data_IF_975456927831
#
_entry.id   IF_975456927831
#
_cell.length_a   1.000
_cell.length_b   1.000
_cell.length_c   1.000
_cell.angle_alpha   90.00
_cell.angle_beta   90.00
_cell.angle_gamma   90.00
#
_symmetry.space_group_name_H-M   'P 1'
#
loop_
_entity.id
_entity.type
_entity.pdbx_description
1 polymer ?
#
# COMPACT_ATOMS: atom_id res chain seq x y z
N UNK A 1 -0.78 35.00 24.67
CA UNK A 1 -0.65 33.39 24.68
C UNK A 1 -0.10 32.74 23.62
N UNK A 2 0.78 31.73 23.94
CA UNK A 2 1.59 31.61 22.82
C UNK A 2 1.10 30.31 22.01
N UNK A 3 1.85 30.30 20.66
CA UNK A 3 1.27 29.37 19.74
C UNK A 3 1.95 27.62 20.18
N UNK A 4 2.57 27.73 21.47
CA UNK A 4 2.41 26.10 21.90
C UNK A 4 1.31 25.77 22.79
N UNK A 5 0.47 26.61 22.87
CA UNK A 5 -0.87 26.72 24.08
C UNK A 5 -1.76 26.44 23.32
N UNK A 6 -1.81 26.61 22.18
CA UNK A 6 -2.72 26.23 20.81
C UNK A 6 -2.18 24.39 20.75
N UNK A 7 -1.20 24.32 19.97
CA UNK A 7 -0.88 23.00 19.63
C UNK A 7 -1.05 21.68 20.84
N UNK A 8 -0.67 22.22 22.41
CA UNK A 8 -0.98 21.21 23.48
C UNK A 8 -2.40 20.68 23.22
N UNK A 9 -3.39 21.31 23.01
CA UNK A 9 -4.91 21.49 22.90
C UNK A 9 -5.05 20.45 21.78
N UNK A 10 -4.58 20.82 20.21
CA UNK A 10 -4.67 20.11 19.30
C UNK A 10 -3.91 18.62 19.41
N UNK A 11 -3.10 18.41 20.06
CA UNK A 11 -2.62 16.66 20.09
C UNK A 11 -3.08 15.91 20.72
N UNK A 12 -3.88 16.69 21.75
CA UNK A 12 -4.57 15.05 22.52
C UNK A 12 -6.08 15.21 21.85
N UNK A 13 -6.57 15.91 20.30
CA UNK A 13 -7.62 15.66 20.13
C UNK A 13 -8.42 15.12 18.75
N UNK A 14 -6.42 14.98 17.94
CA UNK A 14 -6.43 14.42 16.97
C UNK A 14 -6.32 12.89 16.68
N UNK A 15 -5.47 13.12 17.74
CA UNK A 15 -5.44 11.04 17.56
C UNK A 15 -6.25 10.32 18.57
N UNK A 16 -6.98 10.56 19.13
CA UNK A 16 -8.01 9.55 20.08
C UNK A 16 -9.07 10.52 20.32
N UNK A 17 -9.96 9.85 19.46
CA UNK A 17 -10.94 10.21 20.44
C UNK A 17 -11.20 9.55 21.77
N UNK A 18 -11.99 10.99 22.75
CA UNK A 18 -12.04 11.11 23.87
C UNK A 18 -13.09 9.41 24.22
N UNK A 19 -12.71 8.77 24.46
CA UNK A 19 -13.82 7.33 25.41
C UNK A 19 -14.95 7.23 26.15
N UNK A 20 -14.60 8.94 26.50
CA UNK A 20 -16.25 8.78 27.26
C UNK A 20 -17.35 9.16 26.47
N UNK A 21 -18.04 8.86 25.83
CA UNK A 21 -19.07 8.56 24.66
C UNK A 21 -18.72 7.30 23.42
N UNK A 22 -19.33 6.48 23.80
CA UNK A 22 -19.79 5.23 22.84
C UNK A 22 -20.25 5.82 21.07
N UNK A 23 -19.23 6.74 20.75
CA UNK A 23 -19.02 7.63 19.69
C UNK A 23 -18.90 6.49 18.70
N UNK A 24 -19.49 5.74 18.05
CA UNK A 24 -19.22 4.58 16.76
C UNK A 24 -17.69 4.89 16.57
N UNK A 25 -17.19 4.35 16.48
CA UNK A 25 -15.50 4.15 15.61
C UNK A 25 -16.12 5.06 14.21
N UNK A 26 -14.86 6.18 14.31
CA UNK A 26 -14.79 6.63 12.73
C UNK A 26 -14.57 5.87 11.69
N UNK A 27 -15.84 6.12 10.77
CA UNK A 27 -16.48 5.66 9.67
C UNK A 27 -15.52 4.66 8.73
N UNK A 28 -14.12 5.25 8.77
CA UNK A 28 -13.17 4.78 7.99
C UNK A 28 -12.49 3.56 8.45
N UNK A 29 -13.04 3.30 9.13
CA UNK A 29 -12.91 1.29 10.25
C UNK A 29 -13.52 0.47 9.47
N UNK A 30 -15.09 1.10 8.92
CA UNK A 30 -16.17 0.28 8.71
C UNK A 30 -15.82 0.00 6.86
N UNK A 31 -14.70 0.78 6.26
CA UNK A 31 -14.10 0.34 4.96
C UNK A 31 -12.91 -0.92 5.21
N UNK A 32 -12.59 -0.96 6.41
CA UNK A 32 -11.53 -1.77 6.76
C UNK A 32 -12.65 -3.44 6.61
N UNK A 33 -14.00 -3.67 7.12
CA UNK A 33 -14.53 -4.90 6.67
C UNK A 33 -14.46 -5.58 5.40
N UNK A 34 -14.14 -4.84 4.37
CA UNK A 34 -13.69 -5.88 3.31
C UNK A 34 -12.40 -6.76 3.04
N UNK A 35 -12.00 -7.58 2.89
CA UNK A 35 -10.51 -7.78 2.87
C UNK A 35 -9.61 -7.81 2.29
N UNK A 36 -9.79 -8.21 0.90
CA UNK A 36 -9.40 -7.28 0.07
C UNK A 36 -8.68 -5.97 0.12
N UNK A 37 -9.63 -5.07 -0.13
CA UNK A 37 -9.27 -3.74 0.15
C UNK A 37 -8.19 -3.62 1.19
N UNK A 38 -8.88 -4.12 2.27
CA UNK A 38 -7.46 -3.93 3.77
C UNK A 38 -6.33 -4.54 3.52
N UNK A 39 -6.24 -5.65 2.74
CA UNK A 39 -4.87 -6.70 2.21
C UNK A 39 -3.84 -5.21 1.22
N UNK A 40 -4.56 -5.08 0.02
CA UNK A 40 -4.36 -4.20 -0.92
C UNK A 40 -3.61 -2.84 -0.32
N UNK A 41 -4.71 -2.05 0.87
CA UNK A 41 -4.58 -0.45 1.44
C UNK A 41 -2.91 -1.12 3.30
N UNK A 42 -3.17 -2.13 2.98
CA UNK A 42 -2.19 -2.61 4.16
C UNK A 42 -0.42 -2.73 3.49
N UNK A 43 -0.72 -3.49 2.27
CA UNK A 43 0.56 -4.00 1.26
C UNK A 43 1.17 -2.78 0.69
N UNK A 44 0.55 -2.08 0.30
CA UNK A 44 1.48 -0.41 -0.18
C UNK A 44 1.82 0.68 1.33
N UNK A 45 0.74 0.14 2.29
CA UNK A 45 0.93 1.47 3.40
C UNK A 45 2.12 0.84 4.04
N UNK A 46 2.54 -0.29 4.03
CA UNK A 46 3.87 -1.31 4.96
C UNK A 46 4.87 -0.94 3.98
N UNK A 47 4.78 -1.00 2.71
CA UNK A 47 5.93 -1.11 2.06
C UNK A 47 6.64 0.34 2.04
N UNK A 48 5.83 1.27 1.49
CA UNK A 48 5.74 2.74 1.67
C UNK A 48 6.53 3.68 3.35
N UNK A 49 6.05 2.80 3.92
CA UNK A 49 6.29 3.15 5.51
C UNK A 49 7.86 2.47 5.80
N UNK A 50 7.69 1.35 4.68
CA UNK A 50 9.38 1.17 5.14
C UNK A 50 10.34 1.90 4.38
N UNK A 51 10.14 2.73 3.51
CA UNK A 51 11.22 3.51 2.40
C UNK A 51 11.41 4.93 3.35
N UNK A 52 12.64 5.03 3.50
CA UNK A 52 12.95 6.33 4.54
C UNK A 52 12.97 7.20 2.69
N UNK A 53 12.16 8.45 3.67
CA UNK A 53 12.34 9.26 2.93
C UNK A 53 13.13 10.43 3.42
N UNK A 54 13.86 10.92 2.56
CA UNK A 54 15.44 11.55 3.01
C UNK A 54 15.78 13.29 1.89
N UNK A 55 16.29 14.26 2.53
CA UNK A 55 16.81 15.59 2.13
C UNK A 55 17.91 14.95 1.49
N UNK A 56 18.55 15.22 0.47
CA UNK A 56 19.42 14.91 -0.35
C UNK A 56 20.01 16.73 -0.70
N UNK A 57 21.30 16.88 -0.24
CA UNK A 57 22.13 18.29 -0.89
C UNK A 57 22.79 18.37 -2.39
N UNK A 58 22.52 19.08 -3.69
CA UNK A 58 23.47 18.50 -4.53
C UNK A 58 24.62 19.58 -4.07
N UNK A 59 25.95 18.64 -4.60
CA UNK A 59 26.75 18.79 -4.59
C UNK A 59 27.97 18.71 -5.43
N UNK A 60 28.88 19.36 -5.96
CA UNK A 60 29.78 19.58 -7.35
C UNK A 60 30.37 17.86 -7.38
N UNK A 61 30.17 17.10 -6.63
CA UNK A 61 30.26 15.69 -6.58
C UNK A 61 29.39 14.81 -6.49
N UNK A 62 28.46 15.48 -6.87
CA UNK A 62 27.21 14.33 -6.51
C UNK A 62 26.14 15.08 -5.69
N UNK A 63 25.29 14.33 -5.01
CA UNK A 63 24.16 14.40 -3.81
C UNK A 63 25.01 13.83 -2.71
N UNK A 64 24.71 14.72 -1.73
CA UNK A 64 25.16 14.17 0.02
C UNK A 64 23.82 14.42 0.91
N UNK A 65 23.59 13.72 1.59
CA UNK A 65 22.58 13.87 2.45
C UNK A 65 22.80 15.09 3.56
N UNK A 66 21.61 15.75 3.87
CA UNK A 66 21.25 16.87 4.36
C UNK A 66 21.45 16.91 5.56
N UNK A 67 21.63 16.09 6.76
CA UNK A 67 21.51 15.79 8.15
C UNK A 67 21.28 16.58 8.71
N UNK A 68 22.03 18.01 8.60
CA UNK A 68 21.89 19.51 9.71
C UNK A 68 20.92 20.36 9.35
N UNK A 69 20.70 19.65 8.12
CA UNK A 69 18.53 20.33 7.66
C UNK A 69 17.68 20.58 8.38
N UNK A 70 17.07 21.29 9.33
CA UNK A 70 15.64 21.16 9.93
C UNK A 70 14.71 19.85 9.30
N UNK A 71 14.37 20.01 7.81
CA UNK A 71 13.21 19.28 7.04
C UNK A 71 14.05 17.51 7.15
N UNK A 72 15.02 17.23 7.03
CA UNK A 72 15.78 16.07 7.20
C UNK A 72 15.12 15.84 8.29
N UNK A 73 15.46 16.08 9.56
CA UNK A 73 15.08 15.52 10.83
C UNK A 73 13.66 15.11 11.03
N UNK A 74 12.64 16.65 10.39
CA UNK A 74 11.00 16.31 10.75
C UNK A 74 10.92 15.49 9.23
N UNK A 75 11.29 14.77 8.41
CA UNK A 75 11.25 13.74 7.50
C UNK A 75 11.51 12.34 8.32
N UNK A 76 12.39 12.24 8.76
CA UNK A 76 13.46 11.18 9.57
C UNK A 76 12.33 10.86 10.59
N UNK A 77 11.86 11.81 11.70
CA UNK A 77 11.13 11.38 12.30
C UNK A 77 10.28 12.61 12.79
N UNK A 78 9.28 12.14 11.92
CA UNK A 78 8.02 13.25 11.77
C UNK A 78 7.24 13.69 13.19
N UNK A 79 6.73 12.84 14.13
CA UNK A 79 5.98 13.47 14.85
C UNK A 79 7.35 12.71 16.19
N UNK A 80 6.80 13.22 17.35
CA UNK A 80 7.88 12.99 18.62
C UNK A 80 7.26 11.73 19.48
N UNK A 81 6.43 11.50 19.44
CA UNK A 81 5.30 10.08 19.98
C UNK A 81 5.19 9.49 19.67
N UNK A 82 5.55 8.85 18.29
CA UNK A 82 5.10 7.95 16.88
C UNK A 82 6.33 7.48 16.64
N UNK A 83 6.62 6.37 16.14
CA UNK A 83 7.70 5.90 15.52
C UNK A 83 7.25 6.45 14.11
N UNK A 84 8.42 6.65 13.29
CA UNK A 84 8.18 6.68 11.73
C UNK A 84 7.60 6.29 10.71
N UNK A 85 7.52 4.84 11.45
CA UNK A 85 7.39 4.01 10.21
C UNK A 85 5.25 3.61 10.61
N UNK A 86 4.87 3.91 12.11
CA UNK A 86 3.17 4.34 12.21
C UNK A 86 3.09 5.21 11.69
N UNK A 87 4.04 6.92 11.74
CA UNK A 87 3.32 7.86 11.04
C UNK A 87 2.97 7.68 9.34
N UNK A 88 4.05 7.53 9.11
CA UNK A 88 4.05 7.20 7.24
C UNK A 88 3.18 6.06 7.10
N UNK A 89 2.91 4.87 7.71
CA UNK A 89 1.98 3.93 7.55
C UNK A 89 0.14 4.19 8.13
N UNK A 90 -0.07 5.32 8.80
CA UNK A 90 -1.46 5.83 9.24
C UNK A 90 -1.41 6.95 7.66
N UNK A 91 -0.45 7.52 7.51
CA UNK A 91 -0.50 8.68 6.47
C UNK A 91 -1.07 8.28 5.09
N UNK A 92 -0.63 7.35 4.89
CA UNK A 92 -0.49 6.36 3.06
C UNK A 92 -2.05 5.59 3.59
N UNK A 93 -2.40 5.18 5.02
CA UNK A 93 -3.68 5.11 4.80
C UNK A 93 -5.11 5.53 4.71
N UNK A 94 -4.79 6.70 5.29
CA UNK A 94 -5.68 7.69 5.37
C UNK A 94 -6.03 8.70 4.02
N UNK A 95 -4.48 8.58 2.99
CA UNK A 95 -4.66 8.72 1.46
C UNK A 95 -5.59 7.59 0.71
N UNK A 96 -5.37 6.33 1.01
CA UNK A 96 -6.28 5.52 0.09
C UNK A 96 -7.92 5.32 1.25
N UNK A 97 -8.01 5.80 2.01
CA UNK A 97 -9.49 5.50 2.63
C UNK A 97 -9.93 6.53 2.34
N UNK A 98 -9.13 8.29 2.65
CA UNK A 98 -9.98 9.31 2.86
C UNK A 98 -9.75 9.80 1.46
N UNK A 99 -8.84 9.82 0.73
CA UNK A 99 -8.84 10.76 -0.52
C UNK A 99 -7.60 11.85 -0.37
N UNK A 100 -7.41 12.03 1.19
CA UNK A 100 -6.81 13.42 1.40
C UNK A 100 -6.09 13.11 2.96
N UNK A 101 -4.93 13.71 2.91
CA UNK A 101 -4.01 13.82 4.05
C UNK A 101 -3.82 15.32 4.68
N UNK A 102 -4.18 15.34 5.18
CA UNK A 102 -3.69 16.38 5.86
C UNK A 102 -2.62 16.74 7.57
N UNK A 103 -1.53 17.11 7.49
CA UNK A 103 -0.58 17.60 8.36
C UNK A 103 -0.38 18.96 8.66
N UNK A 104 -0.48 19.34 9.61
CA UNK A 104 0.30 20.64 10.39
C UNK A 104 1.58 20.40 10.48
N UNK A 105 2.20 21.64 10.10
CA UNK A 105 3.94 22.07 9.64
C UNK A 105 4.14 22.47 11.29
N UNK A 106 4.69 21.75 11.96
CA UNK A 106 5.30 22.03 13.27
C UNK A 106 6.89 22.94 12.91
N UNK A 107 6.59 23.95 13.27
CA UNK A 107 7.45 25.25 12.84
C UNK A 107 8.39 25.38 14.20
N UNK A 108 9.89 25.77 13.98
CA UNK A 108 10.52 26.26 15.15
C UNK A 108 11.25 28.08 14.59
N UNK A 109 10.55 28.73 14.59
CA UNK A 109 11.30 30.14 13.92
C UNK A 109 10.12 30.13 12.54
N UNK A 110 11.53 29.98 11.49
CA UNK A 110 11.15 30.02 10.57
C UNK A 110 11.00 27.93 9.34
N UNK A 111 11.49 27.37 10.51
CA UNK A 111 12.11 25.97 9.90
C UNK A 111 10.72 24.67 10.49
N UNK A 112 10.67 24.06 9.41
CA UNK A 112 9.76 22.72 9.54
C UNK A 112 10.92 21.91 10.70
N UNK A 113 10.39 21.57 11.86
CA UNK A 113 11.03 20.78 12.65
C UNK A 113 9.90 19.28 12.80
N UNK A 114 8.88 19.02 12.34
CA UNK A 114 7.81 18.34 12.28
C UNK A 114 6.12 18.18 11.81
N UNK A 115 5.80 16.80 11.90
CA UNK A 115 4.18 17.14 11.07
C UNK A 115 3.77 16.55 12.13
N UNK A 116 2.05 16.86 12.22
CA UNK A 116 1.03 16.31 12.83
C UNK A 116 -0.21 16.06 12.01
N UNK A 117 -0.41 14.38 12.29
CA UNK A 117 -1.44 14.00 11.27
C UNK A 117 -2.89 15.02 12.06
N UNK A 118 -3.64 14.96 11.24
CA UNK A 118 -5.06 15.62 10.61
C UNK A 118 -5.99 14.59 10.67
N UNK A 119 -7.04 14.35 11.54
CA UNK A 119 -8.09 13.29 11.00
C UNK A 119 -8.84 14.56 9.41
N UNK A 120 -9.02 13.70 8.49
CA UNK A 120 -9.42 14.65 7.12
C UNK A 120 -11.39 14.75 7.99
N UNK A 121 -11.67 14.14 8.18
CA UNK A 121 -12.98 14.42 8.59
C UNK A 121 -13.34 15.69 9.60
N UNK A 122 -12.27 16.47 9.93
CA UNK A 122 -12.03 17.52 10.97
C UNK A 122 -11.81 18.35 10.41
N UNK A 123 -11.67 18.46 9.07
CA UNK A 123 -11.03 19.65 7.61
C UNK A 123 -12.01 20.01 6.90
N UNK A 124 -12.17 21.29 6.64
CA UNK A 124 -12.74 21.57 5.50
C UNK A 124 -12.01 22.51 4.80
N UNK A 125 -11.94 22.31 3.51
CA UNK A 125 -10.76 23.06 2.40
C UNK A 125 -11.91 23.72 1.66
N UNK A 126 -11.84 25.31 1.80
CA UNK A 126 -12.58 25.89 0.74
C UNK A 126 -11.35 26.98 0.20
N UNK A 127 -11.77 27.09 -1.11
CA UNK A 127 -10.60 28.09 -1.84
C UNK A 127 -11.27 29.24 -1.83
N UNK A 128 -10.33 30.55 -1.53
CA UNK A 128 -10.37 32.17 -1.52
C UNK A 128 -10.24 32.62 -3.35
N UNK A 129 -9.08 31.91 -3.56
CA UNK A 129 -8.50 31.96 -5.20
C UNK A 129 -7.96 31.17 -6.05
N UNK A 130 -8.27 31.13 -6.87
CA UNK A 130 -7.38 30.52 -7.50
C UNK A 130 -5.94 30.03 -7.86
N UNK A 131 -5.46 30.26 -5.99
CA UNK A 131 -3.85 30.18 -5.97
C UNK A 131 -3.88 29.59 -4.42
N UNK A 132 -5.14 30.51 -3.86
CA UNK A 132 -5.40 29.85 -2.40
C UNK A 132 -5.83 29.33 -1.62
N UNK A 133 -5.45 28.21 -1.29
CA UNK A 133 -6.37 27.70 -0.46
C UNK A 133 -6.80 28.06 1.09
N UNK A 134 -7.58 27.69 1.82
CA UNK A 134 -8.32 27.90 3.54
C UNK A 134 -8.33 26.16 4.18
N UNK A 135 -7.72 25.78 5.19
CA UNK A 135 -8.32 24.97 5.86
C UNK A 135 -9.22 25.68 7.10
N UNK A 136 -10.55 24.57 7.33
CA UNK A 136 -11.22 25.40 8.92
C UNK A 136 -11.38 23.68 9.57
N UNK A 137 -10.08 23.56 10.98
CA UNK A 137 -10.02 22.87 11.59
C UNK A 137 -10.63 23.19 12.80
N UNK A 138 -11.56 22.50 13.47
CA UNK A 138 -12.10 22.47 15.09
C UNK A 138 -12.47 24.41 15.26
N UNK A 139 -13.01 25.25 13.83
CA UNK A 139 -13.90 26.64 13.77
C UNK A 139 -12.47 27.19 13.83
N UNK A 140 -11.26 27.01 13.47
CA UNK A 140 -10.14 28.18 13.29
C UNK A 140 -9.65 27.78 11.97
N UNK A 141 -9.04 28.35 11.11
CA UNK A 141 -8.69 28.70 9.96
C UNK A 141 -7.24 29.01 10.22
N UNK A 142 -6.93 28.00 8.76
CA UNK A 142 -5.52 27.90 8.48
C UNK A 142 -4.83 28.10 7.30
N UNK A 143 -4.07 28.15 6.57
CA UNK A 143 -3.49 28.41 5.32
C UNK A 143 -1.96 27.39 4.91
N UNK A 144 -1.74 27.39 4.01
CA UNK A 144 -1.12 26.29 2.98
C UNK A 144 0.18 26.39 3.77
N UNK A 145 0.89 27.68 4.35
CA UNK A 145 1.77 27.76 5.02
C UNK A 145 1.97 27.28 6.73
N UNK A 146 0.47 26.29 7.20
CA UNK A 146 0.47 25.80 8.20
C UNK A 146 0.06 24.56 7.82
N UNK A 147 -0.31 24.33 6.82
CA UNK A 147 -0.55 22.89 6.80
C UNK A 147 -0.45 22.35 5.21
N UNK A 148 0.47 21.02 5.58
CA UNK A 148 0.30 20.52 4.10
C UNK A 148 -0.78 19.11 3.84
N UNK A 149 -1.68 19.83 2.85
CA UNK A 149 -2.65 19.07 2.19
C UNK A 149 -1.98 18.07 0.85
N UNK A 150 -2.02 16.71 1.21
CA UNK A 150 -1.88 16.18 0.24
C UNK A 150 -3.11 15.03 -0.27
N UNK A 151 -3.55 16.04 -1.51
CA UNK A 151 -4.89 14.75 -2.17
C UNK A 151 -4.26 13.67 -3.24
N UNK A 152 -5.14 12.15 -2.99
CA UNK A 152 -5.23 11.41 -3.45
C UNK A 152 -5.23 11.48 -5.34
N UNK A 153 -3.99 11.56 -6.10
CA UNK A 153 -3.89 11.70 -7.56
C UNK A 153 -4.90 10.96 -8.34
N UNK A 154 -6.00 10.92 -8.43
CA UNK A 154 -7.13 9.95 -9.08
C UNK A 154 -7.53 10.75 -9.87
N UNK A 155 -8.59 10.07 -10.49
CA UNK A 155 -9.64 10.57 -11.55
C UNK A 155 -10.97 11.01 -10.54
N UNK A 156 -10.66 10.88 -9.34
CA UNK A 156 -12.03 11.82 -8.29
C UNK A 156 -11.22 13.18 -7.70
N UNK A 157 -9.88 13.59 -8.28
CA UNK A 157 -9.12 14.99 -7.81
C UNK A 157 -10.26 16.25 -8.42
N UNK A 158 -10.55 17.13 -7.69
CA UNK A 158 -11.53 17.92 -8.56
C UNK A 158 -10.60 19.33 -7.95
N UNK A 159 -9.61 18.88 -8.36
CA UNK A 159 -8.55 20.58 -8.12
C UNK A 159 -8.53 21.10 -6.46
N UNK A 160 -9.08 20.53 -5.41
CA UNK A 160 -9.33 21.65 -4.21
C UNK A 160 -9.12 19.90 -3.23
N UNK A 161 -9.80 19.07 -3.92
CA UNK A 161 -9.60 18.04 -2.82
C UNK A 161 -9.42 16.10 -3.55
N UNK A 162 -9.12 15.53 -3.12
CA UNK A 162 -8.92 14.31 -3.90
C UNK A 162 -9.98 13.43 -2.97
N UNK A 163 -10.15 12.33 -4.23
CA UNK A 163 -11.20 11.41 -3.63
C UNK A 163 -10.61 9.84 -3.11
N UNK A 164 -10.92 9.33 -2.75
CA UNK A 164 -10.74 8.21 -2.21
C UNK A 164 -10.77 7.03 -3.46
N UNK A 165 -10.01 6.13 -3.86
CA UNK A 165 -9.99 5.19 -5.00
C UNK A 165 -10.83 4.43 -4.42
N UNK A 166 -11.42 3.91 -3.50
CA UNK A 166 -12.04 3.07 -2.30
C UNK A 166 -13.97 3.83 -3.13
N UNK A 167 -13.97 5.19 -2.73
CA UNK A 167 -15.02 5.52 -3.03
C UNK A 167 -15.45 5.69 -4.40
N UNK A 168 -14.38 5.77 -4.81
CA UNK A 168 -14.30 6.00 -6.93
C UNK A 168 -15.27 4.77 -7.23
N UNK A 169 -14.45 3.62 -6.76
CA UNK A 169 -14.86 2.30 -7.56
C UNK A 169 -15.80 1.39 -6.18
N UNK A 170 -16.69 2.39 -5.67
CA UNK A 170 -17.49 1.32 -4.62
C UNK A 170 -18.12 0.39 -5.02
N UNK A 171 -18.94 0.61 -6.55
CA UNK A 171 -19.57 -0.54 -7.01
C UNK A 171 -18.58 -1.92 -6.93
N UNK A 172 -17.78 -2.33 -7.67
CA UNK A 172 -17.08 -3.03 -7.99
C UNK A 172 -16.27 -3.84 -6.16
N UNK A 173 -16.25 -2.49 -5.27
CA UNK A 173 -16.11 -3.36 -4.01
C UNK A 173 -17.37 -3.85 -2.98
N UNK A 174 -18.73 -3.12 -3.20
CA UNK A 174 -19.77 -4.13 -2.98
C UNK A 174 -20.06 -4.93 -3.46
N UNK A 175 -19.77 -4.87 -4.83
CA UNK A 175 -19.61 -6.38 -5.34
C UNK A 175 -18.95 -7.89 -4.49
N UNK A 176 -17.99 -7.41 -4.21
CA UNK A 176 -17.51 -8.27 -3.41
C UNK A 176 -17.99 -8.62 -2.12
N UNK A 177 -18.04 -7.22 -1.20
CA UNK A 177 -19.08 -7.58 0.03
C UNK A 177 -20.72 -8.73 -0.64
N UNK A 178 -21.08 -8.28 -1.13
CA UNK A 178 -22.07 -9.02 -1.78
C UNK A 178 -21.87 -10.76 -1.98
N UNK A 179 -20.59 -10.61 -2.70
CA UNK A 179 -20.16 -12.28 -3.15
C UNK A 179 -20.00 -13.38 -1.89
N UNK A 180 -18.98 -11.98 -0.48
CA UNK A 180 -18.02 -12.73 0.58
C UNK A 180 -19.79 -12.98 1.55
N UNK A 181 -20.64 -12.60 1.62
CA UNK A 181 -22.22 -12.29 2.16
C UNK A 181 -22.57 -13.45 2.00
N UNK A 182 -22.97 -13.94 0.45
CA UNK A 182 -23.66 -14.22 -0.42
C UNK A 182 -22.99 -16.18 0.09
N UNK A 183 -21.60 -15.71 0.23
CA UNK A 183 -20.59 -17.44 0.45
C UNK A 183 -20.66 -17.71 1.98
N UNK A 184 -20.75 -16.83 2.89
CA UNK A 184 -21.14 -16.91 4.05
C UNK A 184 -22.81 -17.43 4.30
N UNK A 185 -23.46 -17.15 3.72
CA UNK A 185 -25.20 -17.51 4.07
C UNK A 185 -25.09 -18.61 2.75
N UNK A 186 -24.49 -19.06 1.83
CA UNK A 186 -24.20 -20.52 1.96
C UNK A 186 -23.86 -21.42 2.14
N UNK A 187 -23.09 -21.35 3.29
CA UNK A 187 -22.41 -22.12 4.12
C UNK A 187 -23.23 -22.32 5.56
N UNK A 188 -24.27 -20.84 6.02
CA UNK A 188 -24.95 -21.03 6.88
C UNK A 188 -26.08 -21.72 7.05
N UNK A 189 -26.97 -21.56 5.79
CA UNK A 189 -27.84 -22.33 5.15
C UNK A 189 -27.67 -23.50 4.45
N UNK A 190 -26.87 -23.88 3.95
CA UNK A 190 -26.86 -24.69 3.15
C UNK A 190 -25.67 -26.12 3.24
N UNK A 191 -25.68 -26.97 3.61
CA UNK A 191 -25.01 -28.23 3.18
C UNK A 191 -24.90 -28.72 1.80
N UNK A 192 -25.07 -27.93 0.91
CA UNK A 192 -25.36 -28.75 -0.48
C UNK A 192 -26.32 -29.06 -1.05
N UNK A 193 -27.29 -28.30 -0.50
CA UNK A 193 -28.55 -29.02 -1.25
C UNK A 193 -29.82 -28.63 -0.86
N UNK A 194 -30.52 -27.75 -1.66
CA UNK A 194 -32.04 -27.40 -1.05
C UNK A 194 -32.62 -28.37 -0.82
N UNK A 195 -33.49 -28.47 -0.04
CA UNK A 195 -34.46 -29.91 0.72
C UNK A 195 -35.66 -29.51 0.35
N UNK A 196 -36.40 -29.80 -0.66
CA UNK A 196 -37.66 -29.84 -0.70
C UNK A 196 -38.54 -30.75 0.21
N UNK A 197 -39.28 -30.59 1.23
CA UNK A 197 -40.06 -31.69 2.20
C UNK A 197 -41.39 -31.06 1.97
N UNK A 198 -41.84 -32.32 1.22
CA UNK A 198 -43.45 -32.44 0.69
C UNK A 198 -43.95 -33.46 1.90
N UNK A 199 -45.03 -32.73 2.13
CA UNK A 199 -46.18 -33.59 3.52
C UNK A 199 -46.78 -34.16 2.34
N UNK A 200 -46.93 -35.50 2.93
CA UNK A 200 -47.92 -36.51 2.92
C UNK A 200 -49.85 -36.07 2.93
N UNK A 201 -50.52 -36.93 2.52
CA UNK A 201 -52.14 -36.58 2.84
C UNK A 201 -52.78 -36.37 4.35
N UNK A 202 -51.82 -36.66 5.34
CA UNK A 202 -52.18 -36.97 7.04
C UNK A 202 -52.05 -35.37 7.51
N UNK A 203 -51.66 -34.71 6.92
CA UNK A 203 -51.64 -33.40 7.36
C UNK A 203 -52.56 -31.98 6.74
N UNK A 204 -53.04 -31.36 7.76
CA UNK A 204 -53.88 -30.82 7.21
C UNK A 204 -54.10 -29.91 6.15
N UNK A 205 -54.79 -29.39 5.44
CA UNK A 205 -55.14 -28.63 4.13
C UNK A 205 -55.58 -27.10 4.35
N UNK A 206 -56.27 -27.09 6.22
CA UNK A 206 -56.86 -25.52 6.02
C UNK A 206 -55.40 -24.58 6.37
N UNK A 207 -55.63 -22.98 5.84
CA UNK A 207 -54.62 -22.40 5.96
C UNK A 207 -53.92 -21.88 7.47
N UNK A 208 -54.78 -22.06 8.16
CA UNK A 208 -54.30 -21.66 9.85
C UNK A 208 -53.96 -22.51 10.42
N UNK A 209 -53.97 -23.91 10.02
CA UNK A 209 -53.47 -25.13 10.45
C UNK A 209 -52.13 -25.54 9.83
N UNK A 210 -51.86 -25.16 8.53
CA UNK A 210 -50.55 -25.25 7.97
C UNK A 210 -49.93 -23.78 8.24
N UNK A 211 -50.35 -22.77 8.87
CA UNK A 211 -49.50 -22.15 9.24
C UNK A 211 -49.37 -22.21 10.70
N UNK A 212 -49.84 -22.66 11.67
CA UNK A 212 -49.53 -23.26 12.86
C UNK A 212 -48.26 -24.42 13.16
N UNK A 213 -48.77 -25.24 11.74
CA UNK A 213 -47.88 -26.54 11.29
C UNK A 213 -46.14 -25.78 11.17
N UNK A 214 -46.33 -24.85 10.10
CA UNK A 214 -45.16 -24.34 9.46
C UNK A 214 -44.27 -23.61 10.91
N UNK A 215 -44.68 -22.77 11.51
CA UNK A 215 -44.20 -22.14 12.65
C UNK A 215 -44.00 -23.19 13.93
N UNK A 216 -44.36 -24.33 14.18
CA UNK A 216 -43.57 -25.49 14.55
C UNK A 216 -42.31 -26.37 14.18
N UNK A 217 -42.83 -26.78 13.09
CA UNK A 217 -41.78 -27.35 12.28
C UNK A 217 -40.59 -26.07 11.67
N UNK A 218 -40.38 -25.28 11.26
CA UNK A 218 -39.80 -24.13 11.10
C UNK A 218 -38.19 -24.27 11.40
N UNK A 219 -38.86 -24.18 12.83
CA UNK A 219 -37.72 -23.79 14.07
C UNK A 219 -36.81 -25.27 14.14
N UNK A 220 -37.22 -26.28 13.93
CA UNK A 220 -36.77 -27.71 14.34
C UNK A 220 -35.80 -28.06 12.70
N UNK A 221 -36.36 -27.72 11.60
CA UNK A 221 -35.63 -27.85 10.42
C UNK A 221 -34.23 -27.45 10.28
N UNK A 222 -34.63 -25.51 10.77
CA UNK A 222 -33.37 -24.78 10.59
C UNK A 222 -32.35 -25.08 11.90
N UNK A 223 -32.81 -25.58 13.25
CA UNK A 223 -31.68 -26.34 14.02
C UNK A 223 -30.94 -27.54 13.78
N UNK A 224 -31.36 -28.52 12.66
CA UNK A 224 -31.21 -29.41 12.05
C UNK A 224 -30.12 -29.36 10.89
N UNK A 225 -30.97 -28.78 10.06
CA UNK A 225 -30.62 -28.66 8.29
C UNK A 225 -29.54 -27.35 8.22
N UNK A 226 -29.62 -25.99 9.11
CA UNK A 226 -28.75 -25.07 8.50
C UNK A 226 -27.49 -24.93 9.31
N UNK A 227 -26.58 -24.38 9.08
CA UNK A 227 -25.12 -24.43 9.83
C UNK A 227 -24.28 -25.09 9.74
N UNK A 228 -22.69 -24.80 9.95
CA UNK A 228 -21.87 -25.60 9.38
C UNK A 228 -21.23 -26.50 10.14
N UNK A 229 -22.48 -26.63 11.79
CA UNK A 229 -22.51 -27.55 12.67
C UNK A 229 -23.13 -28.37 12.52
N UNK A 230 -24.17 -28.80 11.83
CA UNK A 230 -25.00 -29.15 10.90
C UNK A 230 -24.52 -30.13 10.28
N UNK A 231 -23.39 -29.86 9.33
CA UNK A 231 -22.86 -30.52 8.03
C UNK A 231 -22.58 -31.83 8.86
N UNK A 232 -23.56 -32.85 7.90
CA UNK A 232 -23.21 -33.98 7.93
C UNK A 232 -24.29 -34.89 8.99
N UNK A 233 -25.01 -34.45 9.58
CA UNK A 233 -25.99 -34.94 10.48
C UNK A 233 -27.40 -35.26 10.03
N UNK A 234 -27.37 -36.65 10.30
CA UNK A 234 -28.58 -37.62 9.93
C UNK A 234 -30.23 -36.79 9.89
N UNK A 235 -30.67 -36.67 8.86
CA UNK A 235 -31.85 -36.19 9.51
C UNK A 235 -33.43 -36.62 9.52
N UNK A 236 -34.26 -36.15 10.82
CA UNK A 236 -35.12 -37.15 10.98
C UNK A 236 -36.42 -36.95 10.37
N UNK A 237 -36.89 -37.64 9.03
CA UNK A 237 -38.28 -37.26 8.31
C UNK A 237 -39.10 -37.47 9.34
N UNK A 238 -39.94 -36.29 9.23
CA UNK A 238 -41.48 -36.13 9.29
C UNK A 238 -42.04 -37.45 8.84
N UNK A 239 -43.59 -37.95 9.62
CA UNK A 239 -44.21 -38.88 9.45
C UNK A 239 -44.79 -38.74 7.99
N UNK A 240 -45.15 -39.47 7.30
CA UNK A 240 -45.71 -39.19 5.98
C UNK A 240 -45.24 -38.23 5.29
N UNK A 241 -43.72 -38.01 4.88
CA UNK A 241 -43.20 -36.64 4.20
C UNK A 241 -42.13 -37.22 3.02
N UNK A 242 -42.04 -36.74 1.66
CA UNK A 242 -40.86 -37.16 1.40
C UNK A 242 -40.07 -36.67 1.48
N UNK A 243 -38.78 -36.47 1.64
CA UNK A 243 -37.76 -35.59 1.46
C UNK A 243 -36.78 -35.09 0.30
N UNK A 244 -37.25 -34.66 -0.71
CA UNK A 244 -36.41 -34.58 -2.44
C UNK A 244 -35.11 -33.18 -2.04
N UNK A 245 -34.24 -33.98 -2.37
CA UNK A 245 -33.00 -33.31 -2.53
C UNK A 245 -33.39 -32.59 -4.19
N UNK A 246 -33.18 -31.03 -4.09
CA UNK A 246 -33.06 -30.37 -5.49
C UNK A 246 -31.59 -29.80 -5.29
N UNK A 247 -30.76 -31.03 -5.86
CA UNK A 247 -29.39 -30.55 -6.51
C UNK A 247 -28.90 -29.39 -7.45
N UNK A 248 -28.63 -28.17 -6.49
CA UNK A 248 -27.83 -27.53 -7.29
C UNK A 248 -26.32 -28.16 -8.41
N UNK A 249 -26.37 -28.27 -9.46
CA UNK A 249 -25.52 -28.50 -10.07
C UNK A 249 -24.05 -28.17 -9.44
N UNK A 250 -23.15 -29.09 -9.60
CA UNK A 250 -21.62 -28.74 -9.01
C UNK A 250 -21.15 -27.70 -9.24
N UNK A 251 -21.28 -27.44 -11.00
CA UNK A 251 -21.00 -25.80 -11.28
C UNK A 251 -20.72 -24.47 -10.81
N UNK A 252 -22.40 -24.65 -9.93
CA UNK A 252 -22.80 -23.59 -9.45
C UNK A 252 -21.40 -23.01 -8.35
N UNK A 253 -20.60 -24.06 -7.33
CA UNK A 253 -19.56 -23.59 -6.69
C UNK A 253 -18.29 -23.36 -7.38
N UNK A 254 -17.67 -24.18 -8.56
CA UNK A 254 -16.59 -23.70 -9.52
C UNK A 254 -16.78 -22.28 -9.97
N UNK A 255 -18.05 -21.83 -10.15
CA UNK A 255 -18.12 -20.41 -10.83
C UNK A 255 -18.06 -19.47 -9.79
N UNK A 256 -18.93 -19.91 -8.85
CA UNK A 256 -19.07 -19.03 -7.43
C UNK A 256 -17.38 -18.29 -7.32
N UNK A 257 -16.44 -19.94 -7.19
CA UNK A 257 -14.96 -19.29 -6.67
C UNK A 257 -14.58 -18.36 -8.02
N UNK A 258 -14.80 -19.08 -8.96
CA UNK A 258 -13.76 -18.40 -10.16
C UNK A 258 -14.46 -16.76 -10.34
N UNK A 259 -15.70 -16.31 -9.92
CA UNK A 259 -16.07 -14.85 -9.78
C UNK A 259 -15.37 -14.46 -8.70
N UNK A 260 -15.69 -14.47 -7.09
CA UNK A 260 -14.56 -14.73 -6.25
C UNK A 260 -13.31 -14.20 -6.41
N UNK A 261 -12.85 -15.11 -7.01
CA UNK A 261 -11.13 -14.58 -7.49
C UNK A 261 -10.96 -13.48 -8.53
N UNK A 262 -11.57 -13.24 -9.92
CA UNK A 262 -11.95 -12.46 -10.58
C UNK A 262 -12.51 -11.33 -10.05
N UNK A 263 -13.15 -10.79 -9.40
CA UNK A 263 -13.87 -9.84 -8.44
C UNK A 263 -12.74 -9.12 -7.58
N UNK A 264 -11.85 -9.92 -6.52
CA UNK A 264 -10.61 -9.77 -5.99
C UNK A 264 -9.52 -9.67 -7.33
N UNK A 265 -8.92 -9.81 -8.08
CA UNK A 265 -7.79 -9.60 -8.96
C UNK A 265 -8.17 -8.48 -9.42
N UNK A 266 -9.62 -7.62 -9.57
CA UNK A 266 -9.73 -6.65 -10.31
C UNK A 266 -9.81 -5.71 -9.61
N UNK A 267 -9.76 -5.96 -7.90
CA UNK A 267 -10.17 -4.72 -7.05
C UNK A 267 -8.58 -4.23 -6.99
N UNK A 268 -7.76 -5.69 -6.80
CA UNK A 268 -6.59 -5.45 -6.54
C UNK A 268 -5.48 -4.33 -7.45
N UNK A 269 -5.74 -5.02 -8.97
CA UNK A 269 -5.53 -4.09 -10.13
C UNK A 269 -6.03 -2.88 -10.59
N UNK A 270 -7.26 -3.06 -10.59
CA UNK A 270 -7.80 -1.67 -11.13
C UNK A 270 -7.79 -0.80 -10.09
N UNK A 271 -8.19 -1.08 -8.83
CA UNK A 271 -8.46 0.21 -7.44
C UNK A 271 -6.92 0.45 -6.98
N UNK A 272 -6.06 -0.50 -7.16
CA UNK A 272 -4.88 -0.29 -5.76
C UNK A 272 -3.61 -0.37 -6.86
N UNK A 273 -3.76 -0.66 -8.14
CA UNK A 273 -2.27 -1.22 -9.00
C UNK A 273 -1.85 -2.38 -8.99
N UNK A 274 -2.09 -3.07 -8.04
CA UNK A 274 -1.49 -4.32 -7.22
C UNK A 274 -1.84 -5.30 -8.28
N UNK A 275 -0.35 -5.96 -9.03
CA UNK A 275 -0.71 -7.89 -9.47
C UNK A 275 -1.27 -8.36 -8.38
N UNK A 276 -2.17 -9.24 -8.26
CA UNK A 276 -2.82 -10.20 -7.26
C UNK A 276 -1.48 -10.88 -7.07
N UNK A 277 -1.17 -11.72 -7.46
CA UNK A 277 0.28 -12.63 -7.32
C UNK A 277 1.38 -11.64 -6.46
N UNK A 278 1.52 -10.81 -6.25
CA UNK A 278 2.15 -9.96 -5.31
C UNK A 278 1.26 -10.29 -4.02
N UNK A 279 0.29 -10.33 -3.83
CA UNK A 279 -0.78 -10.42 -2.40
C UNK A 279 -1.01 -12.08 -2.17
N UNK A 280 -0.91 -13.10 -3.43
CA UNK A 280 -1.36 -14.50 -2.92
C UNK A 280 0.29 -14.75 -3.47
N UNK A 281 1.19 -15.17 -2.79
CA UNK A 281 2.13 -15.89 -3.22
C UNK A 281 2.16 -17.41 -3.74
N UNK A 282 1.07 -18.42 -3.47
CA UNK A 282 0.91 -19.41 -4.01
C UNK A 282 0.71 -19.85 -5.27
N UNK A 283 0.20 -18.82 -6.04
CA UNK A 283 -0.05 -18.55 -7.76
C UNK A 283 1.34 -18.61 -8.69
N UNK A 284 2.04 -18.18 -8.14
CA UNK A 284 4.01 -17.81 -8.83
C UNK A 284 4.69 -18.62 -8.95
N UNK A 285 5.39 -18.94 -9.79
CA UNK A 285 6.47 -19.38 -9.91
C UNK A 285 7.66 -18.21 -9.89
N UNK A 286 9.15 -18.96 -9.02
CA UNK A 286 9.69 -18.16 -8.43
C UNK A 286 9.77 -16.76 -9.66
N UNK A 287 10.50 -17.21 -10.95
CA UNK A 287 10.89 -16.49 -12.01
C UNK A 287 9.84 -15.28 -12.13
N UNK A 288 8.44 -15.77 -12.34
CA UNK A 288 7.28 -14.75 -11.98
C UNK A 288 7.03 -13.56 -11.28
N UNK A 289 7.72 -13.88 -10.06
CA UNK A 289 7.20 -13.02 -9.05
C UNK A 289 7.88 -11.95 -8.69
N UNK A 290 9.28 -12.58 -9.24
CA UNK A 290 10.29 -11.22 -9.21
C UNK A 290 9.53 -9.82 -9.77
N UNK A 291 9.64 -10.45 -11.40
CA UNK A 291 9.02 -9.80 -12.24
C UNK A 291 7.92 -8.51 -11.82
N UNK A 292 6.95 -9.24 -11.45
CA UNK A 292 5.57 -9.06 -10.73
C UNK A 292 5.91 -7.88 -9.47
N UNK A 293 7.08 -8.00 -8.64
CA UNK A 293 7.19 -7.52 -7.57
C UNK A 293 7.68 -6.11 -8.27
N UNK A 294 8.38 -6.28 -9.18
CA UNK A 294 8.90 -4.89 -10.38
C UNK A 294 8.08 -4.11 -10.63
N UNK A 295 6.87 -4.92 -10.97
CA UNK A 295 5.63 -4.26 -11.67
C UNK A 295 5.07 -3.43 -10.39
N UNK A 296 4.62 -4.06 -9.60
CA UNK A 296 3.81 -3.42 -8.21
C UNK A 296 4.90 -1.86 -7.47
N UNK A 297 6.12 -1.99 -7.67
CA UNK A 297 7.26 -1.32 -7.47
C UNK A 297 7.02 0.15 -8.73
N UNK A 298 7.23 -0.29 -9.70
CA UNK A 298 7.21 0.57 -10.56
C UNK A 298 5.74 1.15 -11.07
N UNK A 299 4.80 0.72 -10.14
CA UNK A 299 3.13 1.03 -11.27
C UNK A 299 2.43 1.58 -10.15
N UNK A 300 2.76 0.96 -8.76
CA UNK A 300 1.69 1.55 -7.87
C UNK A 300 2.67 2.19 -6.85
N UNK A 301 4.00 1.52 -6.39
CA UNK A 301 4.67 2.15 -5.13
C UNK A 301 5.13 3.76 -5.57
N UNK A 302 6.27 3.05 -6.59
CA UNK A 302 6.86 5.22 -7.04
C UNK A 302 6.03 5.94 -7.00
N UNK A 303 5.03 5.71 -8.25
CA UNK A 303 4.03 7.45 -8.25
C UNK A 303 3.45 7.55 -7.36
N UNK A 304 3.01 7.05 -5.67
CA UNK A 304 2.41 7.25 -5.26
C UNK A 304 3.60 7.41 -4.10
N UNK A 305 4.75 7.10 -3.73
CA UNK A 305 5.79 7.76 -3.47
C UNK A 305 6.27 9.20 -4.27
N UNK A 306 6.15 9.14 -5.22
CA UNK A 306 6.73 10.68 -5.72
C UNK A 306 5.53 11.50 -5.54
N UNK A 307 5.08 11.41 -5.79
CA UNK A 307 3.46 11.85 -5.54
C UNK A 307 3.64 12.78 -3.57
N UNK A 308 4.08 11.63 -2.97
CA UNK A 308 4.23 12.06 -1.29
C UNK A 308 5.28 13.17 -1.29
N UNK A 309 6.82 12.35 -1.91
CA UNK A 309 8.07 13.30 -2.24
C UNK A 309 7.43 14.62 -2.39
N UNK A 310 7.13 14.90 -3.95
CA UNK A 310 6.67 16.06 -4.53
C UNK A 310 6.03 17.38 -3.14
N UNK A 311 4.78 16.43 -2.61
CA UNK A 311 4.10 17.42 -1.57
C UNK A 311 4.91 17.81 -0.43
N UNK A 312 5.78 17.26 -0.22
CA UNK A 312 7.15 17.75 0.86
C UNK A 312 7.66 18.32 0.46
N UNK A 313 8.25 18.85 -0.80
CA UNK A 313 9.24 19.67 -1.86
C UNK A 313 8.34 20.98 -1.05
N UNK A 314 6.89 20.95 -1.10
CA UNK A 314 6.41 22.11 -0.53
C UNK A 314 6.75 22.96 0.97
N UNK A 315 7.69 22.46 1.71
CA UNK A 315 8.17 22.73 2.97
C UNK A 315 9.51 23.32 2.31
N UNK A 316 10.22 23.24 1.26
CA UNK A 316 11.41 24.19 1.09
C UNK A 316 10.89 25.38 0.79
N UNK A 317 11.35 26.32 0.49
CA UNK A 317 11.83 28.05 0.22
C UNK A 317 11.82 27.33 -1.32
N UNK A 318 11.58 28.75 -2.33
CA UNK A 318 11.97 29.11 -3.76
C UNK A 318 13.45 28.26 -3.65
N UNK A 319 14.55 29.29 -2.77
CA UNK A 319 15.85 28.87 -2.84
C UNK A 319 16.09 27.39 -2.50
N UNK A 320 15.52 27.14 -1.60
CA UNK A 320 16.54 25.63 -1.21
C UNK A 320 15.70 24.33 -2.25
N UNK A 321 14.98 24.93 -2.78
CA UNK A 321 14.55 23.73 -3.96
C UNK A 321 15.62 23.76 -5.08
N UNK A 322 16.26 24.66 -4.95
CA UNK A 322 17.20 24.55 -5.77
C UNK A 322 18.42 24.20 -5.57
N UNK A 323 18.69 23.92 -3.89
CA UNK A 323 20.11 23.14 -3.34
C UNK A 323 19.40 22.02 -2.84
N UNK A 324 18.16 21.47 -2.49
CA UNK A 324 17.86 20.16 -1.89
C UNK A 324 16.73 19.59 -2.60
N UNK A 325 16.69 18.23 -2.47
CA UNK A 325 15.80 17.28 -3.72
C UNK A 325 15.52 16.34 -2.24
N UNK A 326 14.07 15.96 -2.20
CA UNK A 326 13.92 15.10 -1.16
C UNK A 326 13.60 13.72 -2.15
N UNK A 327 14.00 12.36 -1.33
CA UNK A 327 14.39 11.26 -2.70
C UNK A 327 13.61 10.18 -1.50
N UNK A 328 12.94 9.13 -1.69
CA UNK A 328 12.79 7.81 -1.83
C UNK A 328 13.84 6.86 -1.56
N UNK A 329 14.50 5.96 -0.92
CA UNK A 329 15.27 5.00 -1.38
C UNK A 329 14.68 3.87 -2.07
N UNK A 330 14.16 3.59 -3.06
CA UNK A 330 13.76 2.30 -3.42
C UNK A 330 14.34 1.08 -3.65
N UNK A 331 16.18 1.43 -3.77
CA UNK A 331 16.73 0.27 -3.67
C UNK A 331 16.57 -0.90 -3.35
N UNK A 332 16.27 -0.75 -2.09
CA UNK A 332 16.14 -1.20 -0.80
C UNK A 332 14.88 -2.49 -0.38
N UNK A 333 13.63 -2.29 -1.37
CA UNK A 333 12.81 -3.20 -1.83
C UNK A 333 13.10 -3.99 -2.59
N UNK A 334 14.05 -3.66 -4.30
CA UNK A 334 14.57 -4.64 -5.10
C UNK A 334 15.34 -5.69 -4.10
N UNK A 335 14.65 -6.37 -3.37
CA UNK A 335 15.52 -7.89 -3.47
C UNK A 335 15.40 -8.17 -4.00
N UNK A 336 16.79 -7.93 -5.07
CA UNK A 336 17.40 -8.70 -5.96
C UNK A 336 18.33 -9.68 -5.57
N UNK A 337 17.77 -11.38 -5.60
CA UNK A 337 18.32 -12.31 -5.64
C UNK A 337 20.32 -11.37 -5.03
N UNK A 338 20.37 -12.04 -4.03
CA UNK A 338 22.16 -11.54 -3.51
C UNK A 338 22.86 -12.16 -4.38
N UNK A 339 22.80 -13.10 -5.46
CA UNK A 339 23.34 -13.72 -6.40
C UNK A 339 23.63 -12.39 -7.30
N UNK A 340 22.27 -11.79 -8.20
CA UNK A 340 22.49 -10.62 -9.23
C UNK A 340 22.83 -9.42 -8.75
N UNK A 341 22.64 -8.62 -7.24
CA UNK A 341 23.57 -8.07 -6.87
C UNK A 341 24.90 -7.71 -6.72
N UNK A 342 25.16 -9.37 -6.56
CA UNK A 342 26.53 -9.69 -6.65
C UNK A 342 27.34 -9.55 -7.65
N UNK A 343 26.54 -10.02 -9.20
CA UNK A 343 27.05 -10.29 -10.20
C UNK A 343 26.99 -8.86 -10.55
N UNK A 344 25.63 -8.48 -9.92
CA UNK A 344 25.94 -6.57 -11.45
C UNK A 344 26.92 -5.89 -10.48
N UNK A 345 27.22 -5.67 -8.97
CA UNK A 345 28.47 -4.92 -8.94
C UNK A 345 29.81 -5.73 -9.09
N UNK A 346 29.95 -6.74 -9.58
CA UNK A 346 31.33 -7.44 -9.88
C UNK A 346 31.67 -6.85 -11.49
N UNK A 347 30.13 -6.55 -11.98
CA UNK A 347 30.63 -6.12 -13.68
C UNK A 347 30.65 -4.59 -13.36
N UNK A 348 29.77 -3.98 -12.47
CA UNK A 348 30.60 -2.40 -12.27
C UNK A 348 32.04 -2.44 -12.04
N UNK A 349 32.69 -3.08 -10.58
CA UNK A 349 33.41 -3.59 -10.45
C UNK A 349 34.78 -3.92 -11.45
N UNK A 350 33.97 -4.75 -12.51
CA UNK A 350 35.39 -4.91 -13.69
C UNK A 350 35.04 -3.90 -15.12
N UNK A 351 34.07 -3.06 -15.02
CA UNK A 351 34.23 -1.67 -15.68
C UNK A 351 34.79 -1.03 -14.94
N UNK A 352 35.08 -0.90 -14.19
CA UNK A 352 35.94 0.38 -13.51
C UNK A 352 34.67 1.35 -13.09
N UNK A 353 33.66 1.51 -12.87
CA UNK A 353 32.72 2.02 -12.60
C UNK A 353 33.06 2.24 -11.12
N UNK A 354 33.23 1.31 -10.15
CA UNK A 354 33.28 0.80 -8.66
C UNK A 354 34.70 0.80 -8.42
N UNK A 355 34.75 1.32 -7.20
CA UNK A 355 36.08 0.69 -6.21
C UNK A 355 35.71 -0.43 -5.34
N UNK A 356 36.77 -0.95 -5.01
CA UNK A 356 36.65 -2.37 -4.00
C UNK A 356 36.17 -1.51 -2.78
N UNK A 357 36.28 -0.50 -2.14
CA UNK A 357 35.74 -0.27 -1.16
C UNK A 357 34.28 0.79 -1.53
N UNK A 358 33.45 1.06 -2.48
CA UNK A 358 32.46 1.01 -2.74
C UNK A 358 31.67 0.17 -2.94
N UNK A 359 32.30 -1.04 -3.29
CA UNK A 359 31.44 -2.45 -3.43
C UNK A 359 31.19 -3.00 -2.19
N UNK A 360 32.33 -2.94 -1.11
CA UNK A 360 32.42 -3.51 0.25
C UNK A 360 31.03 -2.63 1.03
N UNK A 361 31.13 -1.41 0.88
CA UNK A 361 29.80 -0.66 1.21
C UNK A 361 28.89 -0.83 0.90
N UNK A 362 28.39 -1.32 -0.12
CA UNK A 362 27.42 -1.51 -1.25
C UNK A 362 26.92 -2.80 -0.36
N UNK A 363 27.53 -3.93 0.16
CA UNK A 363 27.56 -5.09 0.44
C UNK A 363 27.50 -5.23 2.24
N UNK A 364 27.52 -3.45 2.59
CA UNK A 364 27.33 -3.60 3.99
C UNK A 364 29.17 -3.68 4.77
N UNK A 365 30.06 -4.48 4.04
CA UNK A 365 30.92 -4.29 4.60
C UNK A 365 32.45 -3.27 4.75
N UNK A 366 33.04 -3.79 5.98
CA UNK A 366 34.33 -2.38 6.22
C UNK A 366 35.06 -2.58 5.18
N UNK A 367 35.47 -1.09 5.33
CA UNK A 367 36.64 -0.66 3.55
C UNK A 367 37.94 -1.44 4.27
N UNK A 368 38.67 -1.85 3.36
CA UNK A 368 39.99 -2.89 3.07
C UNK A 368 40.99 -1.05 3.17
N UNK A 369 40.80 0.32 3.37
CA UNK A 369 42.27 0.79 3.47
C UNK A 369 41.81 1.65 1.98
N UNK A 370 43.09 2.99 2.25
CA UNK A 370 43.09 3.81 0.31
C UNK A 370 43.44 2.24 -0.64
N UNK A 371 43.92 1.22 -0.27
CA UNK A 371 44.09 0.84 -1.70
C UNK A 371 42.96 -0.12 -2.59
N UNK A 372 41.82 -0.04 -1.33
CA UNK A 372 40.78 -0.33 -2.09
C UNK A 372 39.89 1.14 -2.65
N UNK A 373 40.32 1.86 -2.95
CA UNK A 373 39.75 3.42 -3.79
C UNK A 373 40.20 3.19 -5.12
N UNK A 374 41.14 2.79 -5.37
CA UNK A 374 41.85 2.28 -6.84
C UNK A 374 40.44 1.72 -7.45
N UNK A 375 40.50 2.08 -8.85
CA UNK A 375 39.46 1.69 -10.34
C UNK A 375 40.34 0.90 -10.57
N UNK A 376 39.67 -0.63 -11.09
CA UNK A 376 40.37 -1.33 -11.83
C UNK A 376 39.35 -1.93 -13.45
N UNK A 377 40.32 -1.48 -14.38
CA UNK A 377 40.02 -1.86 -15.74
C UNK A 377 40.24 -3.30 -15.99
N UNK A 378 39.66 -3.83 -16.56
CA UNK A 378 39.71 -5.05 -17.09
C UNK A 378 40.89 -5.02 -18.36
N UNK A 379 42.18 -5.48 -18.32
CA UNK A 379 43.27 -5.37 -19.34
C UNK A 379 43.20 -5.59 -20.79
N UNK A 380 41.61 -6.60 -20.99
CA UNK A 380 41.53 -6.85 -22.57
C UNK A 380 40.53 -5.60 -22.81
N UNK A 381 40.40 -4.23 -22.30
CA UNK A 381 39.28 -3.23 -23.06
C UNK A 381 41.01 -1.85 -23.12
N UNK A 382 41.13 -1.64 -24.18
CA UNK A 382 41.64 -0.84 -24.69
C UNK A 382 40.93 0.63 -24.91
N UNK A 383 41.69 2.01 -24.29
CA UNK A 383 41.31 3.68 -24.73
C UNK A 383 41.04 3.18 -25.99
N UNK A 384 39.80 4.08 -26.50
CA UNK A 384 39.19 4.29 -28.35
C UNK A 384 39.90 5.73 -28.48
N UNK A 385 41.17 5.65 -28.62
CA UNK A 385 42.25 6.40 -29.32
C UNK A 385 42.63 6.47 -30.92
N UNK A 386 42.48 7.68 -31.76
CA UNK A 386 42.67 7.22 -33.34
C UNK A 386 43.99 6.36 -32.81
N UNK A 387 45.11 6.72 -32.21
CA UNK A 387 46.22 5.90 -32.36
C UNK A 387 46.38 4.01 -31.68
N UNK A 388 45.27 4.11 -30.82
CA UNK A 388 44.80 2.56 -30.41
C UNK A 388 43.98 2.11 -31.77
N UNK A 389 43.12 2.62 -32.73
CA UNK A 389 42.28 1.94 -33.74
C UNK A 389 43.04 1.96 -35.04
N UNK A 390 43.93 2.74 -35.09
CA UNK A 390 44.94 2.44 -35.92
C UNK A 390 45.93 1.54 -35.93
N UNK A 391 46.22 0.85 -34.26
CA UNK A 391 47.03 -0.08 -34.50
C UNK A 391 46.15 -1.48 -34.16
N UNK A 392 44.98 -1.28 -34.04
CA UNK A 392 44.34 -2.72 -34.27
C UNK A 392 43.90 -2.56 -36.12
N UNK A 393 43.50 -1.89 -36.15
CA UNK A 393 43.28 -1.91 -37.84
C UNK A 393 44.66 -2.24 -38.86
N UNK A 394 45.99 -2.03 -38.49
CA UNK A 394 47.02 -2.47 -38.61
C UNK A 394 47.74 -3.98 -38.44
N UNK A 395 46.87 -4.54 -37.65
CA UNK A 395 46.53 -6.32 -37.30
C UNK A 395 48.02 -6.08 -36.14
N UNK A 396 48.23 -5.34 -35.52
CA UNK A 396 49.43 -5.02 -34.99
C UNK A 396 48.50 -5.59 -33.38
N UNK A 397 48.43 -6.69 -33.05
CA UNK A 397 48.10 -7.27 -31.78
C UNK A 397 49.36 -6.33 -30.58
N UNK A 398 48.32 -5.57 -30.07
CA UNK A 398 49.21 -4.22 -29.14
C UNK A 398 49.63 -5.66 -27.75
N UNK A 399 51.19 -5.40 -27.89
CA UNK A 399 51.55 -6.36 -26.56
C UNK A 399 50.98 -5.88 -25.28
N UNK A 400 50.14 -6.69 -24.58
CA UNK A 400 50.32 -6.39 -23.50
C UNK A 400 51.44 -7.34 -22.65
N UNK A 401 52.09 -8.18 -23.27
CA UNK A 401 53.18 -8.45 -22.35
C UNK A 401 54.60 -8.01 -22.53
N UNK A 402 54.58 -7.23 -22.12
CA UNK A 402 56.72 -7.15 -22.30
C UNK A 402 56.52 -5.87 -20.60
N UNK A 403 56.62 -6.16 -19.33
CA UNK A 403 57.23 -5.85 -18.35
C UNK A 403 57.35 -7.92 -17.61
N UNK A 404 58.27 -8.02 -17.95
CA UNK A 404 58.93 -9.19 -17.45
C UNK A 404 59.99 -9.29 -17.97
N UNK A 405 60.91 -8.58 -18.10
CA UNK A 405 62.14 -8.85 -18.07
C UNK A 405 63.14 -7.66 -17.20
#
# INVERSE_FOLDING_TARGET
MGLLSRFKNLKQRAFFPDDSNNAAMPLYFRTEDNPTVAACVNKISKTLAQLPLQLYEYTRNGMKLAVDHSLYRALVNPAVEETPYLFYSMLFRLLYYKGNVFLFKNWSGNKAVGFTLIQPDRVRVDRISNIQKIYTIDNQTYTDREVLHIPFPGSGYNGTIGKSPIEVFKDLIDLDNRLLQYTGNYFDNSVGSRVLISLGQSYPFRKNEMDKLYAEISPVIKKFVQGPANAGNPMIGLPDSTINKIDQTSNVQADLKSLISYVEHSIAQTVFGIPYEVLDSAASKYDSLESKQNDFLESCIKPIGDHIRQSFESCLTASERTRYVIRYEYKNLLTTNTLQTVDALAKEFQTGMLTMNEVRKKLGMDDIGPEGDVHFIAANLMPLTEENIKAYMAGNKVALNKSNE
#
